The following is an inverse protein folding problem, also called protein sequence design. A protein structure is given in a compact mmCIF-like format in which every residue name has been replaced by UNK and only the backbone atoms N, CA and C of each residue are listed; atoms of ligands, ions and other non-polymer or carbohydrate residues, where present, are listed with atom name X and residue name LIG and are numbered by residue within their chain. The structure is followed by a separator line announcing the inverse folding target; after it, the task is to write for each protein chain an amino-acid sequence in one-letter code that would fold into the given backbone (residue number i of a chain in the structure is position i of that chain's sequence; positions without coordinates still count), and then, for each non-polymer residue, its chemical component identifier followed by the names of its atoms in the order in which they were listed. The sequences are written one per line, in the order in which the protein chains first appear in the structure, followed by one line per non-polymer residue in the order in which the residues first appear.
data_IF_275430538701
#
_entry.id   IF_275430538701
#
_cell.length_a   1.000
_cell.length_b   1.000
_cell.length_c   1.000
_cell.angle_alpha   90.00
_cell.angle_beta   90.00
_cell.angle_gamma   90.00
#
_symmetry.space_group_name_H-M   'P 1'
#
loop_
_entity.id
_entity.type
_entity.pdbx_description
1 polymer ?
#
# COMPACT_ATOMS: atom_id res chain seq x y z
N UNK A 1 -11.73 -3.05 -3.83
CA UNK A 1 -11.42 -2.97 -5.28
C UNK A 1 -11.38 -4.42 -6.13
N UNK A 2 -11.36 -4.45 -6.92
CA UNK A 2 -11.62 -6.16 -7.61
C UNK A 2 -9.88 -6.16 -7.68
N UNK A 3 -9.42 -7.21 -7.28
CA UNK A 3 -7.87 -7.93 -7.45
C UNK A 3 -7.22 -8.07 -9.22
N UNK A 4 -7.33 -7.05 -9.74
CA UNK A 4 -6.76 -7.17 -11.17
C UNK A 4 -6.22 -6.12 -11.28
N UNK A 5 -5.21 -6.71 -12.12
CA UNK A 5 -3.92 -5.36 -12.57
C UNK A 5 -4.48 -4.26 -13.08
N UNK A 6 -5.68 -4.18 -13.78
CA UNK A 6 -6.81 -2.98 -14.52
C UNK A 6 -6.50 -2.08 -12.88
N UNK A 7 -6.90 -2.77 -12.04
CA UNK A 7 -7.26 -1.77 -10.63
C UNK A 7 -6.41 -1.13 -10.04
N UNK A 8 -5.11 -1.46 -10.41
CA UNK A 8 -3.81 -0.84 -10.12
C UNK A 8 -3.77 1.13 -10.38
N UNK A 9 -3.80 1.34 -11.86
CA UNK A 9 -4.06 2.75 -11.79
C UNK A 9 -5.09 3.11 -11.52
N UNK A 10 -6.65 2.60 -11.46
CA UNK A 10 -8.16 3.31 -10.64
C UNK A 10 -7.15 3.34 -8.81
N UNK A 11 -7.03 2.54 -8.12
CA UNK A 11 -6.57 2.54 -7.39
C UNK A 11 -5.39 3.84 -6.92
N UNK A 12 -4.51 3.67 -7.73
CA UNK A 12 -3.50 5.39 -7.64
C UNK A 12 -4.14 6.76 -8.03
N UNK A 13 -5.42 6.21 -9.10
CA UNK A 13 -5.92 7.71 -9.35
C UNK A 13 -7.06 8.37 -7.70
N UNK A 14 -7.79 7.24 -7.60
CA UNK A 14 -8.34 7.42 -6.18
C UNK A 14 -7.55 8.27 -5.35
N UNK A 15 -6.37 7.29 -4.53
CA UNK A 15 -5.36 7.81 -3.80
C UNK A 15 -5.06 9.45 -3.85
N UNK A 16 -4.82 9.77 -5.18
CA UNK A 16 -4.16 10.86 -5.84
C UNK A 16 -5.63 12.08 -5.47
N UNK A 17 -6.71 11.58 -6.22
CA UNK A 17 -7.47 12.44 -6.27
C UNK A 17 -7.89 13.09 -4.12
N UNK A 18 -8.07 11.74 -3.66
CA UNK A 18 -7.96 11.96 -2.14
C UNK A 18 -6.85 12.94 -1.50
N UNK A 19 -5.72 12.92 -2.04
CA UNK A 19 -4.84 13.61 -1.07
C UNK A 19 -4.80 14.68 -2.02
N UNK A 20 -5.20 15.06 -3.02
CA UNK A 20 -5.41 16.45 -3.60
C UNK A 20 -6.36 17.17 -2.67
N UNK A 21 -7.73 16.36 -2.31
CA UNK A 21 -8.83 17.43 -1.58
C UNK A 21 -7.88 17.47 0.05
N UNK A 22 -7.19 16.77 0.40
CA UNK A 22 -6.72 16.91 1.60
C UNK A 22 -5.33 18.00 1.72
N UNK A 23 -5.12 18.15 0.43
CA UNK A 23 -4.63 19.58 0.15
C UNK A 23 -2.58 19.03 0.51
N UNK A 24 -2.49 17.79 0.54
CA UNK A 24 -0.84 17.28 0.77
C UNK A 24 0.01 17.90 -0.17
N UNK A 25 1.52 18.12 0.46
CA UNK A 25 2.40 18.50 -0.99
C UNK A 25 2.48 17.78 -2.15
N UNK A 26 3.14 17.86 -2.94
CA UNK A 26 3.29 17.34 -4.37
C UNK A 26 4.16 16.08 -4.29
N UNK A 27 4.86 16.75 -3.52
CA UNK A 27 6.12 15.38 -3.12
C UNK A 27 5.40 14.14 -2.04
N UNK A 28 4.84 14.27 -1.39
CA UNK A 28 3.71 13.01 -0.58
C UNK A 28 2.38 12.52 -1.47
N UNK A 29 2.15 13.32 -2.61
CA UNK A 29 1.33 12.50 -3.69
C UNK A 29 1.90 11.58 -4.49
N UNK A 30 3.64 12.18 -5.26
CA UNK A 30 4.26 11.27 -5.65
C UNK A 30 4.82 10.27 -5.21
N UNK A 31 5.12 10.24 -3.94
CA UNK A 31 5.72 9.31 -2.73
C UNK A 31 4.62 7.94 -2.89
N UNK A 32 2.84 8.90 -2.69
CA UNK A 32 2.09 7.73 -2.16
C UNK A 32 1.57 7.27 -3.73
N UNK A 33 1.95 7.45 -4.89
CA UNK A 33 1.56 7.40 -5.84
C UNK A 33 2.49 6.06 -6.31
N UNK A 34 3.87 5.67 -5.93
CA UNK A 34 4.70 5.32 -6.02
C UNK A 34 3.90 3.85 -5.14
N UNK A 35 4.32 3.71 -3.71
CA UNK A 35 3.78 3.00 -2.92
C UNK A 35 2.41 2.36 -2.95
N UNK A 36 1.71 3.24 -3.41
CA UNK A 36 0.01 2.73 -3.73
C UNK A 36 0.07 1.52 -5.17
N UNK A 37 0.85 2.26 -5.86
CA UNK A 37 1.61 1.34 -7.15
C UNK A 37 1.74 -0.17 -6.78
N UNK A 38 3.06 -0.18 -6.27
CA UNK A 38 3.75 -1.24 -5.89
C UNK A 38 2.84 -2.30 -4.92
N UNK A 39 2.28 -1.43 -3.40
CA UNK A 39 1.86 -2.17 -2.74
C UNK A 39 0.25 -3.31 -3.36
N UNK A 40 -0.75 -2.60 -4.14
CA UNK A 40 -1.31 -2.98 -5.51
C UNK A 40 -0.92 -4.07 -5.99
N UNK A 41 -0.14 -3.79 -6.66
CA UNK A 41 0.42 -4.75 -7.85
C UNK A 41 1.12 -6.35 -6.97
N UNK A 42 1.60 -5.67 -5.73
CA UNK A 42 2.29 -7.26 -5.02
C UNK A 42 0.86 -8.09 -4.37
N UNK A 43 -0.68 -7.17 -4.21
CA UNK A 43 -1.68 -8.17 -3.72
C UNK A 43 -1.88 -8.46 -4.75
N UNK A 44 -2.50 -7.91 -6.44
CA UNK A 44 -2.80 -8.53 -7.46
C UNK A 44 -1.90 -9.92 -8.34
N UNK A 45 -0.76 -10.12 -7.45
CA UNK A 45 0.48 -10.54 -8.83
C UNK A 45 0.52 -11.57 -7.51
N UNK A 46 0.41 -11.62 -5.93
CA UNK A 46 1.13 -12.57 -5.06
C UNK A 46 -0.01 -13.28 -3.81
N UNK A 47 -1.57 -12.57 -4.52
CA UNK A 47 -2.49 -13.39 -3.57
C UNK A 47 -3.62 -14.06 -4.66
N UNK A 48 -4.46 -14.84 -3.70
CA UNK A 48 -5.74 -15.65 -4.51
C UNK A 48 -6.52 -14.18 -4.46
N UNK A 49 -6.63 -13.00 -4.12
CA UNK A 49 -7.53 -12.03 -3.51
C UNK A 49 -8.68 -11.81 -4.74
N UNK A 50 -9.77 -11.91 -4.05
CA UNK A 50 -10.93 -11.37 -5.13
C UNK A 50 -11.04 -9.87 -5.11
N UNK A 51 -10.25 -9.26 -3.84
CA UNK A 51 -10.55 -7.92 -3.90
C UNK A 51 -9.66 -7.66 -3.20
N UNK A 52 -8.95 -5.72 -3.39
CA UNK A 52 -7.69 -5.20 -1.84
C UNK A 52 -8.58 -4.54 -1.91
N UNK A 53 -8.07 -3.33 -0.64
CA UNK A 53 -8.80 -2.59 0.18
C UNK A 53 -7.92 -1.84 0.02
N UNK A 54 -8.14 -0.51 0.14
CA UNK A 54 -6.75 0.85 0.35
C UNK A 54 -7.36 1.57 1.33
N UNK A 55 -6.70 2.04 2.69
CA UNK A 55 -6.86 3.25 3.42
C UNK A 55 -6.23 4.04 3.55
N UNK A 56 -5.88 5.14 3.85
CA UNK A 56 -5.39 6.30 3.95
C UNK A 56 -5.59 6.68 5.24
N UNK A 57 -4.95 6.61 5.43
CA UNK A 57 -4.95 7.89 7.46
C UNK A 57 -3.42 9.13 7.79
N UNK A 58 -3.93 10.30 7.99
CA UNK A 58 -2.93 11.45 8.26
C UNK A 58 -3.30 10.69 10.18
N UNK A 59 -1.35 10.22 10.50
CA UNK A 59 -1.39 10.39 11.79
C UNK A 59 0.14 10.94 12.43
N UNK A 60 -0.43 12.23 12.74
CA UNK A 60 0.59 13.16 12.86
C UNK A 60 0.97 13.99 11.74
N UNK A 61 2.56 13.36 11.50
CA UNK A 61 3.21 13.99 10.63
C UNK A 61 3.22 12.54 9.40
N UNK A 62 2.90 11.61 9.53
CA UNK A 62 2.98 10.39 8.88
C UNK A 62 1.60 10.57 7.98
N UNK A 63 1.64 9.88 6.93
CA UNK A 63 0.95 9.47 6.10
C UNK A 63 0.68 7.91 5.85
N UNK A 64 -0.18 6.96 6.97
CA UNK A 64 -0.40 5.72 6.78
C UNK A 64 -0.75 5.57 5.18
N UNK A 65 -0.58 4.42 4.54
CA UNK A 65 -0.84 3.89 3.17
C UNK A 65 -1.46 2.33 3.88
N UNK A 66 -2.30 1.46 3.43
CA UNK A 66 -2.72 0.59 4.10
C UNK A 66 -3.28 0.06 2.84
N UNK A 67 -2.72 -1.20 2.03
CA UNK A 67 -3.48 -1.91 1.38
C UNK A 67 -3.58 -3.43 2.23
N UNK A 68 -4.91 -3.87 2.22
CA UNK A 68 -5.18 -5.37 2.76
C UNK A 68 -6.03 -6.11 1.32
N UNK A 69 -5.29 -7.19 1.09
CA UNK A 69 -5.53 -8.38 0.82
C UNK A 69 -6.74 -9.24 1.18
N UNK A 70 -7.81 -9.48 0.77
CA UNK A 70 -8.65 -10.63 1.35
C UNK A 70 -8.47 -12.14 1.02
N UNK A 71 -6.87 -12.64 0.62
CA UNK A 71 -6.55 -14.21 0.67
C UNK A 71 -7.36 -15.38 0.52
N UNK A 72 -8.15 -15.77 -1.14
CA UNK A 72 -8.96 -17.30 -0.83
C UNK A 72 -7.93 -18.21 -0.03
N UNK A 73 -7.93 -18.66 0.84
CA UNK A 73 -7.90 -20.57 1.58
C UNK A 73 -6.27 -20.20 1.46
N UNK A 74 -5.59 -20.50 2.79
CA UNK A 74 -4.27 -21.10 3.40
C UNK A 74 -3.28 -21.35 2.42
N UNK A 75 -3.50 -20.42 1.59
CA UNK A 75 -2.16 -20.24 1.11
C UNK A 75 -1.75 -18.63 1.60
N UNK A 76 -1.03 -18.61 2.60
CA UNK A 76 0.11 -17.71 3.31
C UNK A 76 0.85 -17.48 2.08
N UNK A 77 0.79 -16.18 1.55
CA UNK A 77 2.00 -15.37 0.86
C UNK A 77 3.23 -15.64 2.13
N UNK A 78 3.92 -16.41 1.39
CA UNK A 78 5.11 -16.66 2.39
C UNK A 78 5.90 -15.61 1.98
N UNK A 79 6.03 -14.23 2.81
CA UNK A 79 7.10 -13.12 3.27
C UNK A 79 8.04 -13.83 3.92
N UNK A 80 8.56 -14.96 2.94
CA UNK A 80 9.71 -15.31 4.25
C UNK A 80 11.11 -14.24 3.13
N UNK A 81 11.62 -13.69 4.25
CA UNK A 81 12.81 -13.27 3.85
C UNK A 81 13.62 -13.89 3.94
N UNK A 82 13.70 -13.41 2.12
CA UNK A 82 14.47 -14.08 1.20
C UNK A 82 13.69 -14.97 0.15
N UNK A 83 12.53 -14.83 0.01
CA UNK A 83 11.49 -15.63 -0.89
C UNK A 83 11.50 -14.24 -2.17
N UNK A 84 12.62 -13.22 -2.33
CA UNK A 84 12.68 -11.96 -3.57
C UNK A 84 12.80 -12.65 -4.61
N UNK A 85 12.01 -13.06 -5.24
CA UNK A 85 11.45 -12.80 -6.85
C UNK A 85 12.57 -11.42 -6.99
N UNK A 86 13.18 -11.41 -8.13
CA UNK A 86 13.96 -10.37 -8.26
C UNK A 86 13.51 -9.12 -8.44
N UNK A 87 12.07 -9.35 -9.00
CA UNK A 87 10.85 -7.99 -9.04
C UNK A 87 10.35 -7.72 -8.02
N UNK A 88 9.87 -8.84 -7.27
CA UNK A 88 9.20 -8.15 -5.97
C UNK A 88 10.05 -7.41 -5.12
N UNK A 89 11.83 -7.84 -5.31
CA UNK A 89 12.08 -7.24 -4.13
C UNK A 89 12.64 -6.04 -4.67
N UNK A 90 12.60 -5.36 -5.48
CA UNK A 90 12.71 -3.96 -6.11
C UNK A 90 11.74 -3.24 -5.80
N UNK A 91 10.15 -3.60 -6.11
CA UNK A 91 8.93 -3.17 -5.52
C UNK A 91 8.81 -2.95 -4.06
N UNK A 92 9.26 -3.73 -2.68
CA UNK A 92 9.02 -3.44 -1.63
C UNK A 92 10.59 -2.80 -1.24
N UNK A 93 11.41 -2.91 -1.82
CA UNK A 93 12.62 -1.82 -2.06
C UNK A 93 12.24 -0.38 -1.99
N UNK A 94 11.57 0.16 -2.90
CA UNK A 94 10.93 0.90 -3.26
C UNK A 94 10.07 1.56 -2.26
N UNK A 95 9.22 0.78 -2.03
CA UNK A 95 8.16 1.26 -0.69
C UNK A 95 9.12 1.56 0.79
N UNK A 96 10.35 0.40 1.41
CA UNK A 96 10.95 0.87 1.85
C UNK A 96 11.72 1.88 2.06
N UNK A 97 12.30 2.58 0.62
CA UNK A 97 12.50 3.40 0.56
C UNK A 97 12.30 4.96 0.53
N UNK A 98 11.00 4.98 -0.15
CA UNK A 98 10.12 5.85 0.46
C UNK A 98 9.61 6.14 1.83
N UNK A 99 9.28 5.22 2.42
CA UNK A 99 8.51 5.12 3.53
C UNK A 99 9.81 5.63 4.93
N UNK A 100 9.46 6.19 6.29
CA UNK A 100 10.02 5.84 7.38
C UNK A 100 9.82 4.86 8.13
N UNK A 101 8.81 4.18 7.78
CA UNK A 101 8.60 2.75 8.27
C UNK A 101 7.54 2.37 7.54
N UNK A 102 7.61 0.89 7.27
CA UNK A 102 6.22 -0.47 6.74
C UNK A 102 6.47 -1.58 7.19
N UNK A 103 4.99 -2.22 7.22
CA UNK A 103 5.71 -3.68 7.33
C UNK A 103 4.22 -4.56 6.50
N UNK A 104 4.27 -5.64 7.52
CA UNK A 104 3.13 -6.06 7.14
C UNK A 104 1.95 -7.44 8.39
N UNK A 105 0.94 -6.79 8.50
CA UNK A 105 0.00 -7.34 9.47
C UNK A 105 -0.82 -8.43 8.83
N UNK A 106 -1.64 -9.77 9.77
CA UNK A 106 -2.43 -10.13 9.38
C UNK A 106 -4.14 -9.17 9.44
N UNK A 107 -4.64 -9.45 8.65
CA UNK A 107 -6.30 -8.80 8.76
C UNK A 107 -7.14 -9.35 10.30
N UNK A 108 -7.45 -8.38 10.81
CA UNK A 108 -8.32 -8.64 11.89
C UNK A 108 -9.23 -10.12 11.89
N UNK A 109 -9.74 -10.24 10.41
CA UNK A 109 -10.60 -10.60 10.24
C UNK A 109 -10.26 -12.74 9.99
N UNK A 110 -8.68 -12.84 9.86
CA UNK A 110 -7.96 -13.83 9.92
C UNK A 110 -7.66 -14.03 8.56
N UNK A 111 -8.29 -13.31 7.34
CA UNK A 111 -8.90 -13.68 6.12
C UNK A 111 -7.77 -13.37 5.02
N UNK A 112 -6.51 -12.85 5.54
CA UNK A 112 -5.76 -11.69 4.91
C UNK A 112 -4.64 -11.12 5.60
N UNK A 113 -4.27 -10.47 4.89
CA UNK A 113 -3.18 -9.57 4.97
C UNK A 113 -3.00 -8.12 4.35
N UNK A 114 -2.74 -6.96 5.93
CA UNK A 114 -2.35 -5.73 5.40
C UNK A 114 -1.00 -5.21 5.39
N UNK A 115 -0.52 -4.88 3.93
CA UNK A 115 0.86 -4.06 4.35
C UNK A 115 0.61 -3.24 4.39
N UNK A 116 1.25 -2.31 5.02
CA UNK A 116 1.23 -0.83 5.10
C UNK A 116 2.85 0.06 5.35
N UNK A 117 2.76 1.65 4.83
CA UNK A 117 3.64 2.24 4.92
C UNK A 117 3.61 3.37 5.51
N UNK A 118 4.09 4.04 6.10
CA UNK A 118 4.06 5.41 6.91
C UNK A 118 5.26 6.72 5.91
N UNK A 119 4.25 7.11 5.06
CA UNK A 119 5.14 8.61 3.87
C UNK A 119 5.26 9.96 5.05
N UNK A 120 6.04 10.41 4.87
CA UNK A 120 6.30 12.01 5.71
C UNK A 120 5.57 12.35 4.97
N UNK A 121 4.02 13.08 5.63
CA UNK A 121 3.02 14.24 5.18
C UNK A 121 3.12 15.48 5.55
N UNK A 122 4.30 15.95 6.62
CA UNK A 122 5.01 17.02 6.57
C UNK A 122 3.83 17.28 8.27
N UNK A 123 4.21 18.35 8.60
CA UNK A 123 3.00 18.84 10.13
C UNK A 123 1.87 19.22 9.54
N UNK A 124 0.48 18.76 9.53
CA UNK A 124 -0.83 19.52 9.72
C UNK A 124 -0.08 20.67 9.98
N UNK A 125 -0.80 21.52 8.50
CA UNK A 125 -1.06 22.95 8.62
C UNK A 125 -2.07 23.33 9.82
N UNK A 126 -1.31 23.96 11.37
CA UNK A 126 -2.25 24.36 12.16
C UNK A 126 -3.55 25.12 11.51
N UNK A 127 -4.50 24.75 11.52
CA UNK A 127 -5.85 25.54 10.76
C UNK A 127 -6.61 26.28 12.11
#
# INVERSE_FOLDING_TARGET
MPARRTSVPEARRRVLAVLHEWGAAEQVRDDAELVVSELFTNAVRHTDSEKVDCELTVLGAFLRVEVTDQGRGGSTPHVQPGSVDKECGRGLFLVGALSESWGVRPDPTGRGRTVWADLAYGSPAAH
#
